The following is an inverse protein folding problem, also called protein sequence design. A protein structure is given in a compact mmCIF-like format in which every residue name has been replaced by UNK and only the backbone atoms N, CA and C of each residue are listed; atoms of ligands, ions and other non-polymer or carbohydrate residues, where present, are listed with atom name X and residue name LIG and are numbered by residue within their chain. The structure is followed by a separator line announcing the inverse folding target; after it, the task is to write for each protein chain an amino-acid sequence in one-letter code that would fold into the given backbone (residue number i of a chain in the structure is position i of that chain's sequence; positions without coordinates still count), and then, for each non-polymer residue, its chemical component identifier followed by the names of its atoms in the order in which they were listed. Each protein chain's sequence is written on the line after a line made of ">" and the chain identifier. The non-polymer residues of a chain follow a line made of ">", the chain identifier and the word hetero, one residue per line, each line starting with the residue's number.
data_IF_205220182172
#
_entry.id   IF_205220182172
#
_cell.length_a   1.000
_cell.length_b   1.000
_cell.length_c   1.000
_cell.angle_alpha   90.00
_cell.angle_beta   90.00
_cell.angle_gamma   90.00
#
_symmetry.space_group_name_H-M   'P 1'
#
loop_
_entity.id
_entity.type
_entity.pdbx_description
1 polymer ?
#
# COMPACT_ATOMS: atom_id res chain seq x y z
N UNK A 1 -28.45 35.54 -1.32
CA UNK A 1 -28.93 34.32 -1.40
C UNK A 1 -29.19 33.42 -1.15
N UNK A 2 -30.73 32.78 -1.61
CA UNK A 2 -31.54 31.92 -0.33
C UNK A 2 -31.09 30.84 -1.32
N UNK A 3 -30.50 29.96 -0.54
CA UNK A 3 -29.79 28.36 -0.73
C UNK A 3 -31.72 27.59 -1.07
N UNK A 4 -31.67 26.95 -2.27
CA UNK A 4 -32.91 26.29 -2.31
C UNK A 4 -32.89 24.77 -1.03
N UNK A 5 -33.93 24.86 -0.35
CA UNK A 5 -34.24 23.94 0.50
C UNK A 5 -34.58 22.87 -0.11
N UNK A 6 -33.96 22.22 -1.17
CA UNK A 6 -34.35 20.90 -1.17
C UNK A 6 -34.72 19.59 -0.72
N UNK A 7 -35.76 19.68 -0.11
CA UNK A 7 -36.41 18.03 0.70
C UNK A 7 -36.41 16.95 -0.35
N UNK A 8 -34.85 16.43 -0.77
CA UNK A 8 -34.93 15.47 -1.71
C UNK A 8 -34.95 14.38 -0.98
N UNK A 9 -35.67 13.39 -1.17
CA UNK A 9 -35.98 12.28 -0.17
C UNK A 9 -34.21 11.62 -0.49
N UNK A 10 -34.00 11.19 1.00
CA UNK A 10 -32.65 10.47 1.03
C UNK A 10 -32.97 9.34 0.16
N UNK A 11 -31.61 9.00 -0.54
CA UNK A 11 -31.59 7.38 -1.77
C UNK A 11 -31.89 6.79 -0.72
N UNK A 12 -32.34 5.63 -0.52
CA UNK A 12 -32.95 4.36 -0.35
C UNK A 12 -31.24 2.97 -1.10
N UNK A 13 -30.65 2.40 0.20
CA UNK A 13 -30.21 1.93 -0.11
C UNK A 13 -30.37 0.43 -0.84
N UNK A 14 -30.20 -0.14 -2.53
CA UNK A 14 -30.69 -0.87 -3.28
C UNK A 14 -29.78 -2.29 -2.75
N UNK A 15 -30.67 -3.64 -2.83
CA UNK A 15 -30.10 -4.76 -3.00
C UNK A 15 -28.72 -4.68 -3.35
N UNK A 16 -27.33 -5.56 -2.61
CA UNK A 16 -26.35 -5.50 -3.03
C UNK A 16 -26.32 -6.20 -4.80
N UNK A 17 -27.09 -6.52 -5.23
CA UNK A 17 -26.46 -6.89 -7.13
C UNK A 17 -26.69 -5.41 -7.47
N UNK A 18 -28.10 -4.41 -6.81
CA UNK A 18 -28.54 -3.30 -7.88
C UNK A 18 -27.81 -2.29 -7.50
N UNK A 19 -26.84 -2.32 -6.36
CA UNK A 19 -25.89 -1.27 -6.07
C UNK A 19 -24.77 -1.43 -6.53
N UNK A 20 -24.71 0.05 -7.72
CA UNK A 20 -23.28 0.36 -8.09
C UNK A 20 -22.53 0.83 -7.29
N UNK A 21 -20.99 0.65 -7.22
CA UNK A 21 -20.17 1.49 -6.90
C UNK A 21 -18.97 2.22 -7.79
N UNK A 22 -18.82 3.19 -8.09
CA UNK A 22 -17.18 3.60 -8.63
C UNK A 22 -16.34 4.10 -7.46
N UNK A 23 -15.46 3.75 -8.10
CA UNK A 23 -14.09 3.83 -7.46
C UNK A 23 -13.28 4.72 -8.91
N UNK A 24 -12.68 5.34 -8.03
CA UNK A 24 -11.77 6.15 -8.65
C UNK A 24 -10.29 5.70 -8.81
N UNK A 25 -9.15 5.42 -10.26
CA UNK A 25 -8.29 5.39 -10.37
C UNK A 25 -7.75 5.86 -11.56
N UNK A 26 -6.72 6.13 -11.00
CA UNK A 26 -5.32 6.94 -11.75
C UNK A 26 -4.62 5.74 -12.56
N UNK A 27 -5.21 5.79 -13.80
CA UNK A 27 -4.08 5.24 -14.52
C UNK A 27 -2.50 5.36 -15.10
N UNK A 28 -1.32 3.83 -14.88
CA UNK A 28 -0.20 4.79 -15.70
C UNK A 28 -0.25 5.08 -17.11
N UNK A 29 0.77 5.61 -17.62
CA UNK A 29 0.96 5.82 -19.20
C UNK A 29 1.62 4.61 -19.73
N UNK A 30 2.02 3.67 -18.92
CA UNK A 30 2.79 2.09 -19.38
C UNK A 30 2.28 1.01 -18.02
N UNK A 31 2.13 0.18 -18.58
CA UNK A 31 1.91 -1.03 -17.99
C UNK A 31 3.04 -1.68 -16.62
N UNK A 32 4.34 -1.15 -16.99
CA UNK A 32 5.18 -1.71 -16.18
C UNK A 32 4.92 -0.95 -14.65
N UNK A 33 4.41 0.09 -14.62
CA UNK A 33 4.24 1.12 -13.43
C UNK A 33 3.10 1.06 -12.29
N UNK A 34 2.10 -0.11 -12.93
CA UNK A 34 0.91 -0.24 -12.10
C UNK A 34 1.19 -0.39 -10.42
N UNK A 35 2.04 -1.21 -10.68
CA UNK A 35 2.35 -2.23 -9.15
C UNK A 35 3.82 -0.99 -8.56
N UNK A 36 4.01 0.23 -9.27
CA UNK A 36 5.14 0.82 -8.13
C UNK A 36 4.37 2.17 -7.26
N UNK A 37 2.93 1.81 -7.54
CA UNK A 37 1.93 2.70 -6.53
C UNK A 37 1.02 1.96 -6.17
N UNK A 38 1.35 2.00 -4.55
CA UNK A 38 0.17 1.11 -3.47
C UNK A 38 -1.37 2.07 -3.72
N UNK A 39 -1.62 2.96 -3.90
CA UNK A 39 -2.67 3.84 -4.04
C UNK A 39 -3.51 2.73 -5.11
N UNK A 40 -2.86 2.16 -6.51
CA UNK A 40 -3.02 1.49 -7.10
C UNK A 40 -3.66 0.42 -7.00
N UNK A 41 -2.91 -0.24 -5.80
CA UNK A 41 -3.06 -1.76 -5.32
C UNK A 41 -4.51 -1.99 -4.60
N UNK A 42 -4.39 -1.04 -3.63
CA UNK A 42 -5.36 -0.43 -2.67
C UNK A 42 -6.85 -0.61 -3.78
N UNK A 43 -6.86 0.05 -4.84
CA UNK A 43 -7.76 0.06 -5.65
C UNK A 43 -8.35 -1.10 -6.49
N UNK A 44 -7.66 -1.64 -6.86
CA UNK A 44 -7.29 -3.16 -7.35
C UNK A 44 -8.51 -3.97 -6.35
N UNK A 45 -7.90 -4.10 -5.00
CA UNK A 45 -7.99 -5.11 -3.97
C UNK A 45 -9.39 -4.57 -3.59
N UNK A 46 -10.04 -3.74 -2.89
CA UNK A 46 -11.24 -3.11 -3.04
C UNK A 46 -11.72 -3.53 -3.86
N UNK A 47 -11.93 -3.28 -5.25
CA UNK A 47 -12.66 -3.61 -6.08
C UNK A 47 -12.94 -4.82 -6.04
N UNK A 48 -11.93 -5.61 -6.39
CA UNK A 48 -12.06 -7.26 -6.23
C UNK A 48 -12.94 -7.50 -5.17
N UNK A 49 -12.84 -6.99 -4.32
CA UNK A 49 -13.56 -7.11 -2.91
C UNK A 49 -14.91 -6.97 -2.49
N UNK A 50 -15.29 -5.57 -3.30
CA UNK A 50 -17.00 -5.71 -3.56
C UNK A 50 -17.30 -6.44 -4.89
N UNK A 51 -17.01 -7.14 -6.23
CA UNK A 51 -17.17 -7.83 -6.89
C UNK A 51 -17.81 -9.40 -6.30
N UNK A 52 -16.46 -9.84 -5.33
CA UNK A 52 -16.79 -10.46 -4.11
C UNK A 52 -17.91 -10.96 -3.40
N UNK A 53 -18.60 -9.74 -3.03
CA UNK A 53 -19.67 -9.67 -2.69
C UNK A 53 -20.96 -9.44 -3.57
N UNK A 54 -20.96 -9.16 -4.49
CA UNK A 54 -21.63 -9.42 -5.63
C UNK A 54 -22.17 -7.18 -6.24
N UNK A 55 -21.41 -6.52 -5.66
CA UNK A 55 -21.80 -5.26 -6.09
C UNK A 55 -21.78 -5.01 -7.72
N UNK A 56 -21.87 -4.02 -8.25
CA UNK A 56 -21.86 -3.48 -9.76
C UNK A 56 -20.75 -2.45 -9.60
N UNK A 57 -19.42 -3.13 -9.93
CA UNK A 57 -18.07 -2.23 -9.44
C UNK A 57 -17.52 -1.62 -10.80
N UNK A 58 -17.48 0.07 -10.79
CA UNK A 58 -16.58 0.71 -12.01
C UNK A 58 -15.66 1.16 -11.71
N UNK A 59 -14.72 1.19 -12.44
CA UNK A 59 -13.49 2.23 -12.03
C UNK A 59 -13.85 3.52 -12.93
N UNK A 60 -13.68 4.40 -12.34
CA UNK A 60 -13.88 5.79 -12.51
C UNK A 60 -12.39 6.19 -13.00
N UNK A 61 -11.88 6.66 -14.36
CA UNK A 61 -10.47 7.58 -14.81
C UNK A 61 -10.82 8.94 -14.76
N UNK A 62 -9.58 9.56 -15.03
CA UNK A 62 -9.84 10.92 -15.27
C UNK A 62 -9.33 11.50 -16.58
N UNK A 63 -8.94 10.65 -17.83
CA UNK A 63 -8.23 10.70 -18.86
C UNK A 63 -9.33 9.75 -19.50
N UNK A 64 -8.88 9.53 -21.49
CA UNK A 64 -9.45 9.21 -22.28
C UNK A 64 -8.54 8.01 -22.00
N UNK A 65 -8.75 6.91 -22.36
CA UNK A 65 -7.97 5.71 -22.48
C UNK A 65 -8.16 4.83 -23.79
N UNK A 66 -7.13 4.48 -24.07
CA UNK A 66 -6.87 2.97 -24.99
C UNK A 66 -7.01 1.63 -24.31
N UNK A 67 -8.18 0.95 -24.65
CA UNK A 67 -8.95 -0.13 -24.02
C UNK A 67 -8.00 -1.74 -24.00
N UNK A 68 -6.76 -1.51 -25.15
CA UNK A 68 -6.02 -1.92 -25.17
C UNK A 68 -4.70 -2.30 -24.40
N UNK A 69 -4.32 -1.03 -23.77
CA UNK A 69 -3.64 -0.92 -22.65
C UNK A 69 -4.34 -0.79 -21.78
N UNK A 70 -5.58 -1.23 -21.32
CA UNK A 70 -6.26 -1.57 -20.13
C UNK A 70 -6.04 -3.00 -19.95
N UNK A 71 -6.37 -3.84 -21.43
CA UNK A 71 -6.34 -5.33 -21.87
C UNK A 71 -4.97 -5.91 -21.05
N UNK A 72 -4.27 -5.42 -21.82
CA UNK A 72 -2.79 -5.85 -22.01
C UNK A 72 -2.43 -5.71 -20.32
N UNK A 73 -2.66 -4.51 -19.50
CA UNK A 73 -2.19 -4.50 -18.32
C UNK A 73 -2.76 -5.03 -17.10
N UNK A 74 -4.53 -4.60 -16.76
CA UNK A 74 -5.45 -5.11 -15.88
C UNK A 74 -6.05 -6.32 -16.31
N UNK A 75 -6.41 -6.42 -17.81
CA UNK A 75 -7.55 -7.41 -18.28
C UNK A 75 -7.29 -8.76 -17.95
N UNK A 76 -7.68 -9.50 -16.93
CA UNK A 76 -7.84 -11.03 -16.63
C UNK A 76 -8.86 -11.55 -16.43
N UNK A 77 -9.02 -12.63 -16.53
CA UNK A 77 -10.36 -13.50 -16.40
C UNK A 77 -10.81 -12.83 -14.83
N UNK A 78 -9.81 -12.62 -13.66
CA UNK A 78 -10.48 -11.84 -12.72
C UNK A 78 -11.25 -10.78 -12.61
N UNK A 79 -10.58 -10.01 -13.03
CA UNK A 79 -11.48 -8.78 -13.61
C UNK A 79 -12.05 -8.43 -14.57
N UNK A 80 -12.92 -9.59 -15.22
CA UNK A 80 -13.52 -9.28 -16.54
C UNK A 80 -15.09 -8.36 -16.05
N UNK A 81 -15.12 -8.30 -14.71
CA UNK A 81 -16.66 -7.66 -14.18
C UNK A 81 -16.44 -6.21 -13.80
N UNK A 82 -15.28 -5.94 -13.94
CA UNK A 82 -14.63 -4.20 -13.76
C UNK A 82 -15.26 -3.84 -15.36
N UNK A 83 -15.92 -2.76 -15.23
CA UNK A 83 -16.36 -1.93 -16.21
C UNK A 83 -15.24 -0.42 -15.88
N UNK A 84 -14.58 0.07 -16.70
CA UNK A 84 -14.05 1.19 -17.05
C UNK A 84 -14.34 2.33 -17.76
N UNK A 85 -14.90 3.04 -16.93
CA UNK A 85 -15.37 4.60 -17.67
C UNK A 85 -14.68 5.57 -17.50
N UNK A 86 -15.15 6.79 -17.47
CA UNK A 86 -14.66 8.16 -18.00
C UNK A 86 -15.58 9.21 -17.58
N UNK A 87 -16.42 8.64 -17.36
CA UNK A 87 -17.58 10.27 -16.40
C UNK A 87 -18.71 9.85 -15.94
N UNK A 88 -19.05 10.92 -15.50
CA UNK A 88 -20.43 10.45 -14.05
C UNK A 88 -21.81 10.41 -14.84
N UNK A 89 -21.95 10.16 -15.85
CA UNK A 89 -22.95 9.89 -16.37
C UNK A 89 -24.09 8.44 -15.94
N UNK A 90 -23.18 7.99 -15.30
CA UNK A 90 -23.97 6.21 -14.87
C UNK A 90 -24.69 6.82 -13.55
N UNK A 91 -25.47 6.31 -13.26
CA UNK A 91 -25.96 6.29 -11.81
C UNK A 91 -25.43 5.96 -10.21
N UNK A 92 -24.53 6.14 -10.11
CA UNK A 92 -23.62 5.87 -8.64
C UNK A 92 -24.75 5.72 -7.72
N UNK A 93 -24.93 4.84 -6.85
CA UNK A 93 -25.00 4.51 -5.56
C UNK A 93 -24.17 5.21 -4.63
N UNK A 94 -22.72 4.81 -4.59
CA UNK A 94 -21.96 4.85 -4.19
C UNK A 94 -20.19 5.53 -4.85
N UNK A 95 -19.27 6.48 -4.80
CA UNK A 95 -18.55 6.67 -5.50
C UNK A 95 -17.31 7.00 -4.45
N UNK A 96 -16.32 6.25 -4.75
CA UNK A 96 -14.98 6.24 -3.71
C UNK A 96 -14.12 6.87 -4.09
N UNK A 97 -13.44 8.25 -3.74
CA UNK A 97 -12.68 8.69 -4.20
C UNK A 97 -10.96 8.03 -3.40
N UNK A 98 -9.90 7.75 -4.55
CA UNK A 98 -9.16 7.05 -3.69
C UNK A 98 -8.07 7.49 -4.95
N UNK A 99 -7.85 6.84 -6.07
CA UNK A 99 -6.87 6.91 -7.08
C UNK A 99 -6.55 8.11 -7.31
N UNK A 100 -8.03 9.18 -7.70
CA UNK A 100 -7.22 10.84 -7.92
C UNK A 100 -7.98 11.61 -7.25
N UNK A 101 -8.25 13.38 -7.02
CA UNK A 101 -9.41 13.64 -6.60
C UNK A 101 -10.18 14.39 -7.38
N UNK A 102 -11.52 13.60 -7.57
CA UNK A 102 -12.84 14.35 -7.96
C UNK A 102 -12.99 16.09 -7.69
N UNK A 103 -12.68 16.24 -9.07
CA UNK A 103 -13.45 18.23 -9.17
C UNK A 103 -14.66 18.43 -8.25
N UNK A 104 -14.52 19.73 -7.97
CA UNK A 104 -15.85 20.55 -7.14
C UNK A 104 -16.84 20.30 -8.09
N UNK A 105 -16.66 20.74 -8.96
CA UNK A 105 -18.12 20.18 -9.71
C UNK A 105 -18.65 18.66 -10.04
N UNK A 106 -17.69 18.27 -10.59
CA UNK A 106 -18.39 16.67 -10.63
C UNK A 106 -18.78 16.33 -9.01
N UNK A 107 -18.56 16.65 -7.89
CA UNK A 107 -18.85 16.22 -6.27
C UNK A 107 -20.18 16.96 -6.64
N UNK A 108 -20.65 18.13 -6.97
CA UNK A 108 -21.62 18.73 -6.77
C UNK A 108 -23.04 17.76 -7.77
N UNK A 109 -22.39 17.72 -8.93
CA UNK A 109 -23.22 16.23 -9.89
C UNK A 109 -23.62 14.98 -8.88
N UNK A 110 -22.84 14.53 -8.00
CA UNK A 110 -23.02 13.58 -7.52
C UNK A 110 -23.87 13.67 -6.66
N UNK A 111 -23.94 14.39 -5.89
CA UNK A 111 -24.51 14.66 -4.67
C UNK A 111 -25.85 15.23 -5.04
N UNK A 112 -26.05 15.78 -6.47
CA UNK A 112 -27.51 16.25 -7.06
C UNK A 112 -28.10 14.73 -7.53
N UNK A 113 -27.60 14.20 -8.09
CA UNK A 113 -27.54 12.84 -8.24
C UNK A 113 -28.08 11.93 -6.60
N UNK A 114 -27.59 12.18 -5.75
CA UNK A 114 -27.94 12.12 -4.06
C UNK A 114 -26.78 10.73 -4.48
N UNK A 115 -25.51 10.77 -5.00
CA UNK A 115 -24.75 9.56 -4.87
C UNK A 115 -23.83 10.19 -3.68
N UNK A 116 -23.79 8.75 -2.81
CA UNK A 116 -22.89 8.92 -1.54
C UNK A 116 -21.54 9.02 -2.19
N UNK A 117 -20.68 9.91 -1.17
CA UNK A 117 -19.25 10.00 -1.72
C UNK A 117 -18.28 9.95 -0.87
N UNK A 118 -17.69 9.07 -0.70
CA UNK A 118 -16.92 8.65 0.20
C UNK A 118 -14.82 8.97 0.16
N UNK A 119 -14.21 9.58 0.74
CA UNK A 119 -12.71 9.72 0.96
C UNK A 119 -11.79 8.81 1.58
N UNK A 120 -11.12 7.71 0.56
CA UNK A 120 -10.95 6.75 1.02
C UNK A 120 -9.56 7.03 1.22
N UNK A 121 -8.65 7.35 2.55
CA UNK A 121 -7.19 7.53 2.96
C UNK A 121 -6.84 6.74 2.58
N UNK A 122 -5.23 6.42 1.78
CA UNK A 122 -4.37 5.20 1.89
C UNK A 122 -2.79 5.57 2.51
N UNK A 123 -3.02 7.54 2.24
CA UNK A 123 -1.49 7.76 2.90
C UNK A 123 -1.61 8.94 4.37
N UNK A 124 -0.14 8.96 4.85
CA UNK A 124 0.13 9.47 5.93
C UNK A 124 0.19 11.24 5.65
N UNK A 125 -0.96 11.42 5.50
CA UNK A 125 -1.24 12.94 5.07
C UNK A 125 -0.38 14.16 6.13
N UNK A 126 -1.00 13.85 7.59
CA UNK A 126 0.18 14.53 8.55
C UNK A 126 1.56 14.31 8.46
N UNK A 127 1.79 13.19 8.56
CA UNK A 127 3.36 13.34 8.56
C UNK A 127 4.21 13.83 7.41
N UNK A 128 3.44 13.56 6.00
CA UNK A 128 3.60 14.55 4.83
C UNK A 128 3.51 15.72 4.91
N UNK A 129 2.45 16.25 5.22
CA UNK A 129 2.34 17.39 5.26
C UNK A 129 3.46 18.36 6.34
N UNK A 130 3.40 17.80 7.59
CA UNK A 130 4.84 18.25 8.46
C UNK A 130 5.95 17.84 7.73
N UNK A 131 6.51 17.50 6.92
CA UNK A 131 7.85 16.91 6.21
C UNK A 131 8.01 18.23 5.33
N UNK A 132 6.90 18.56 4.55
CA UNK A 132 6.49 19.64 3.85
C UNK A 132 6.56 20.93 3.90
N UNK A 133 6.53 21.36 5.23
CA UNK A 133 6.45 22.36 6.24
C UNK A 133 7.87 22.81 7.10
N UNK A 134 8.27 21.82 7.75
CA UNK A 134 9.26 21.54 8.07
C UNK A 134 10.56 21.73 7.42
N UNK A 135 10.69 20.54 5.99
CA UNK A 135 11.90 20.56 5.83
C UNK A 135 11.86 20.39 3.86
N UNK A 136 10.69 21.48 4.20
CA UNK A 136 10.45 22.05 2.61
C UNK A 136 10.30 20.84 1.60
N UNK A 137 9.94 19.46 2.04
CA UNK A 137 10.14 18.22 1.24
C UNK A 137 8.32 18.05 0.39
N UNK A 138 8.60 17.51 -0.68
CA UNK A 138 7.12 17.37 -1.35
C UNK A 138 6.72 18.97 -2.01
N UNK A 139 7.42 19.63 -2.05
CA UNK A 139 6.52 21.04 -2.50
C UNK A 139 5.59 20.98 -3.64
N UNK A 140 5.74 20.00 -4.33
CA UNK A 140 4.38 20.02 -5.14
C UNK A 140 2.87 19.61 -4.82
N UNK A 141 3.46 19.02 -3.55
CA UNK A 141 1.81 18.44 -3.23
C UNK A 141 1.26 19.74 -1.63
N UNK A 142 2.25 20.79 -1.64
CA UNK A 142 1.60 21.61 -0.85
C UNK A 142 0.25 22.61 -1.76
N UNK A 143 0.80 22.62 -3.23
CA UNK A 143 0.17 23.36 -4.24
C UNK A 143 -1.37 22.56 -4.80
N UNK A 144 -1.39 21.13 -4.15
CA UNK A 144 -2.33 20.13 -4.79
C UNK A 144 -2.88 19.86 -3.62
N UNK A 145 -2.79 19.97 -2.06
CA UNK A 145 -3.98 19.39 -1.30
C UNK A 145 -5.22 20.45 -1.66
N UNK A 146 -6.18 20.10 -1.55
CA UNK A 146 -7.43 20.52 -1.48
C UNK A 146 -8.01 20.26 -0.76
N UNK A 147 -7.55 20.97 0.55
CA UNK A 147 -8.30 20.35 2.01
C UNK A 147 -10.06 21.35 1.74
N UNK A 148 -10.47 20.87 2.24
CA UNK A 148 -12.25 21.09 2.00
C UNK A 148 -12.35 22.44 2.61
N UNK A 149 -12.59 23.26 2.04
CA UNK A 149 -13.29 25.15 2.31
C UNK A 149 -14.07 25.06 3.32
N UNK A 150 -14.53 26.60 3.84
CA UNK A 150 -15.45 26.33 4.75
C UNK A 150 -16.84 26.39 3.53
N UNK A 151 -16.81 26.57 2.63
CA UNK A 151 -17.79 26.23 1.46
C UNK A 151 -18.31 25.46 1.01
N UNK A 152 -17.28 24.05 1.31
CA UNK A 152 -17.43 22.90 0.37
C UNK A 152 -17.78 21.57 1.69
N UNK A 153 -18.32 22.12 2.74
CA UNK A 153 -18.32 20.70 3.76
C UNK A 153 -19.47 19.39 3.26
N UNK A 154 -19.85 19.81 2.52
CA UNK A 154 -20.60 18.71 1.83
C UNK A 154 -19.96 17.87 1.22
N UNK A 155 -18.70 17.81 0.54
CA UNK A 155 -18.14 17.20 -0.30
C UNK A 155 -17.71 15.91 -0.32
N UNK A 156 -17.65 15.55 0.94
CA UNK A 156 -17.76 13.87 1.44
C UNK A 156 -18.92 13.56 2.49
N UNK A 157 -19.64 11.76 2.19
CA UNK A 157 -20.49 12.07 3.21
C UNK A 157 -19.54 11.59 4.11
N UNK A 158 -18.57 10.38 3.88
CA UNK A 158 -17.97 9.78 5.14
C UNK A 158 -16.02 9.86 4.52
N UNK A 159 -15.21 9.89 5.43
CA UNK A 159 -13.95 9.67 5.72
C UNK A 159 -13.13 8.20 5.47
N UNK A 160 -13.11 7.34 4.87
CA UNK A 160 -12.02 6.38 5.32
C UNK A 160 -10.88 5.46 5.01
N UNK A 161 -10.19 5.34 6.50
CA UNK A 161 -9.15 5.38 6.99
C UNK A 161 -8.71 3.55 6.63
N UNK A 162 -7.62 3.54 6.33
CA UNK A 162 -6.79 2.27 6.45
C UNK A 162 -6.24 2.22 7.88
N UNK A 163 -6.02 1.38 8.55
CA UNK A 163 -5.51 0.78 10.08
C UNK A 163 -4.38 1.47 10.37
N UNK A 164 -3.63 1.55 9.61
CA UNK A 164 -1.79 1.56 9.71
C UNK A 164 -1.82 3.26 9.86
N UNK A 165 -3.07 4.17 9.17
CA UNK A 165 -2.85 5.33 8.97
C UNK A 165 -3.60 6.30 10.14
N UNK A 166 -4.66 5.14 11.11
CA UNK A 166 -5.30 5.72 11.41
C UNK A 166 -4.78 6.77 13.14
N UNK A 167 -4.26 6.33 13.31
CA UNK A 167 -3.26 6.67 15.01
C UNK A 167 -2.97 8.43 14.81
N UNK A 168 -2.33 9.03 13.70
CA UNK A 168 -1.84 9.83 13.18
C UNK A 168 -2.64 11.48 12.54
N UNK A 169 -3.53 10.37 12.04
CA UNK A 169 -4.45 10.93 10.57
C UNK A 169 -6.27 10.93 10.86
N UNK A 170 -6.66 10.72 12.27
CA UNK A 170 -7.71 9.87 11.92
C UNK A 170 -8.23 11.42 12.37
N UNK A 171 -7.86 12.31 13.21
CA UNK A 171 -8.73 13.83 13.73
C UNK A 171 -7.93 14.67 12.84
N UNK A 172 -6.79 14.62 12.57
CA UNK A 172 -6.33 15.59 11.22
C UNK A 172 -7.12 15.35 9.97
N UNK A 173 -7.56 14.16 9.57
CA UNK A 173 -8.61 14.78 8.64
C UNK A 173 -9.60 14.82 8.77
N UNK A 174 -10.36 14.72 10.21
CA UNK A 174 -11.80 15.24 11.15
C UNK A 174 -11.85 16.61 10.83
N UNK A 175 -10.42 17.01 11.19
CA UNK A 175 -10.55 18.91 11.15
C UNK A 175 -10.02 19.57 9.41
N UNK A 176 -9.32 18.33 9.23
CA UNK A 176 -8.97 19.16 7.56
C UNK A 176 -10.14 18.89 6.99
N UNK A 177 -10.74 17.68 6.82
CA UNK A 177 -12.02 17.66 5.95
C UNK A 177 -13.70 17.95 6.85
N UNK A 178 -13.37 18.29 7.88
CA UNK A 178 -14.88 18.47 8.43
C UNK A 178 -16.13 17.25 8.15
N UNK A 179 -15.39 16.25 8.63
CA UNK A 179 -16.29 15.02 8.24
C UNK A 179 -15.59 13.80 9.40
N UNK A 180 -16.10 13.52 10.27
CA UNK A 180 -16.00 11.65 10.98
C UNK A 180 -15.03 10.88 9.46
N UNK A 181 -13.74 10.76 10.61
CA UNK A 181 -13.01 9.32 10.16
C UNK A 181 -13.09 8.24 10.09
N UNK A 182 -13.80 7.57 9.74
CA UNK A 182 -13.49 5.92 10.26
C UNK A 182 -12.87 4.84 9.65
N UNK A 183 -12.37 4.25 10.47
CA UNK A 183 -11.44 3.14 10.57
C UNK A 183 -11.74 1.82 9.68
N UNK A 184 -11.37 1.58 8.16
CA UNK A 184 -11.89 0.61 7.45
C UNK A 184 -10.59 -0.65 7.38
N UNK A 185 -11.52 -2.00 7.40
CA UNK A 185 -10.34 -2.95 7.24
C UNK A 185 -9.17 -3.11 6.32
N UNK A 186 -8.29 -3.26 6.32
CA UNK A 186 -7.13 -3.55 5.54
C UNK A 186 -7.21 -4.87 4.20
N UNK A 187 -7.52 -3.98 2.97
CA UNK A 187 -7.98 -5.30 1.81
C UNK A 187 -6.13 -5.60 1.27
N UNK A 188 -6.05 -7.08 1.24
CA UNK A 188 -5.00 -7.82 0.02
C UNK A 188 -5.48 -8.53 -0.79
N UNK A 189 -4.77 -8.77 -1.74
CA UNK A 189 -5.11 -10.12 -2.34
C UNK A 189 -4.16 -10.58 -3.26
N UNK A 190 -4.16 -12.52 -3.08
CA UNK A 190 -2.90 -13.10 -3.57
C UNK A 190 -3.32 -12.55 -5.23
N UNK A 191 -3.93 -12.11 -5.70
CA UNK A 191 -4.12 -12.25 -7.23
C UNK A 191 -3.07 -11.04 -7.89
N UNK A 192 -2.72 -10.27 -6.90
CA UNK A 192 -1.27 -9.53 -6.95
C UNK A 192 0.13 -9.94 -7.34
N UNK A 193 -0.11 -11.58 -7.12
CA UNK A 193 1.31 -12.21 -7.46
C UNK A 193 1.25 -12.61 -8.88
N UNK A 194 -0.06 -12.86 -9.28
CA UNK A 194 -0.13 -13.04 -11.10
C UNK A 194 0.54 -12.43 -11.91
N UNK A 195 -0.59 -10.91 -11.23
CA UNK A 195 0.19 -9.87 -11.89
C UNK A 195 1.58 -9.83 -11.93
N UNK A 196 2.57 -10.04 -10.72
CA UNK A 196 3.76 -9.74 -10.82
C UNK A 196 4.59 -11.00 -11.82
N UNK A 197 3.64 -12.32 -11.61
CA UNK A 197 4.34 -13.47 -12.70
C UNK A 197 4.22 -12.80 -14.68
N UNK A 198 3.28 -12.05 -14.74
CA UNK A 198 2.65 -11.34 -15.93
C UNK A 198 4.22 -10.01 -16.05
N UNK A 199 4.53 -9.73 -15.10
CA UNK A 199 5.25 -8.27 -15.56
C UNK A 199 6.54 -8.97 -15.87
N UNK A 200 7.28 -10.08 -15.00
CA UNK A 200 8.38 -10.11 -14.65
C UNK A 200 8.74 -11.87 -15.50
N UNK A 201 7.54 -12.02 -15.60
CA UNK A 201 7.65 -13.49 -16.85
C UNK A 201 8.09 -14.92 -16.50
N UNK A 202 7.97 -14.74 -14.76
CA UNK A 202 8.03 -16.06 -13.92
C UNK A 202 7.35 -16.73 -13.73
N UNK A 203 7.09 -17.67 -13.20
CA UNK A 203 6.13 -18.46 -13.26
C UNK A 203 6.49 -18.77 -11.34
N UNK A 204 4.58 -19.24 -11.06
CA UNK A 204 4.54 -18.90 -9.23
C UNK A 204 5.82 -19.63 -8.25
N UNK A 205 6.06 -20.92 -9.10
CA UNK A 205 7.00 -21.84 -8.50
C UNK A 205 8.76 -20.45 -8.24
N UNK A 206 8.79 -19.91 -9.37
CA UNK A 206 9.76 -19.09 -9.49
C UNK A 206 10.35 -17.92 -8.46
N UNK A 207 8.91 -17.50 -8.05
CA UNK A 207 8.74 -16.46 -7.36
C UNK A 207 8.76 -16.68 -5.91
N UNK A 208 8.37 -18.04 -5.49
CA UNK A 208 8.34 -18.90 -4.38
C UNK A 208 9.55 -19.14 -3.62
N UNK A 209 9.52 -18.77 -2.49
CA UNK A 209 11.20 -19.20 -1.76
C UNK A 209 10.81 -20.70 -1.87
N UNK A 210 12.51 -21.07 -2.02
CA UNK A 210 13.08 -22.39 -1.80
C UNK A 210 14.11 -22.58 -0.75
N UNK A 211 13.64 -23.42 0.41
CA UNK A 211 14.94 -23.96 1.50
C UNK A 211 16.29 -24.06 0.49
N UNK A 212 17.10 -23.72 0.81
CA UNK A 212 18.54 -23.86 0.23
C UNK A 212 19.52 -23.95 1.39
N UNK A 213 20.12 -25.14 2.00
CA UNK A 213 21.02 -25.04 2.82
C UNK A 213 22.40 -24.66 2.68
N UNK A 214 22.89 -24.49 1.38
CA UNK A 214 24.25 -23.83 0.84
C UNK A 214 24.06 -22.28 0.64
N UNK A 215 22.66 -21.78 1.33
CA UNK A 215 22.32 -20.14 0.72
C UNK A 215 23.08 -19.24 1.70
N UNK A 216 24.11 -18.74 0.92
CA UNK A 216 24.46 -17.40 1.31
C UNK A 216 23.42 -16.23 2.03
N UNK A 217 23.51 -16.10 3.06
CA UNK A 217 22.30 -14.90 3.58
C UNK A 217 22.66 -13.87 2.86
N UNK A 218 22.09 -13.31 2.11
CA UNK A 218 22.00 -12.31 1.47
C UNK A 218 20.64 -11.43 1.74
N UNK A 219 20.59 -9.63 2.46
CA UNK A 219 19.32 -9.59 2.67
C UNK A 219 18.97 -8.27 2.28
N UNK A 220 17.84 -8.10 2.07
CA UNK A 220 17.37 -6.60 0.96
C UNK A 220 16.47 -5.88 1.61
N UNK A 221 16.59 -4.61 1.37
CA UNK A 221 16.01 -3.57 2.55
C UNK A 221 15.47 -2.66 1.47
N UNK A 222 13.86 -2.88 1.46
CA UNK A 222 13.21 -2.04 0.58
C UNK A 222 12.23 -0.86 0.61
N UNK A 223 12.67 0.01 1.70
CA UNK A 223 12.52 0.84 1.88
C UNK A 223 12.03 2.20 0.96
N UNK A 224 11.14 2.39 0.80
CA UNK A 224 11.34 3.92 -0.53
C UNK A 224 11.86 4.90 -0.34
N UNK A 225 12.79 5.42 0.79
CA UNK A 225 13.63 6.32 0.95
C UNK A 225 12.60 7.95 0.43
N UNK A 226 11.55 7.94 0.71
CA UNK A 226 10.60 9.04 0.69
C UNK A 226 10.21 10.08 2.30
N UNK A 227 10.27 9.23 2.82
CA UNK A 227 9.73 9.95 4.52
C UNK A 227 10.30 9.27 5.50
N UNK A 228 10.69 10.28 6.71
CA UNK A 228 10.99 9.24 7.88
C UNK A 228 10.23 8.05 8.33
N UNK A 229 8.99 8.08 7.83
CA UNK A 229 8.60 6.79 7.87
C UNK A 229 8.82 5.47 7.51
N UNK A 230 9.77 5.74 6.33
CA UNK A 230 9.94 4.20 5.58
C UNK A 230 11.54 4.68 4.67
N UNK A 231 12.19 4.54 5.48
CA UNK A 231 13.93 4.72 5.13
C UNK A 231 14.47 3.46 5.88
N UNK A 232 15.84 3.37 5.08
CA UNK A 232 16.59 2.75 4.93
C UNK A 232 17.15 2.18 6.52
N UNK A 233 18.05 3.34 7.03
CA UNK A 233 18.85 3.48 7.90
C UNK A 233 18.26 2.63 8.80
N UNK A 234 17.16 2.55 9.62
CA UNK A 234 16.76 1.51 10.79
C UNK A 234 17.04 0.09 10.38
N UNK A 235 16.92 -0.38 9.09
CA UNK A 235 16.61 -1.52 8.99
C UNK A 235 18.47 -2.30 9.02
N UNK A 236 19.11 -1.06 8.60
CA UNK A 236 20.44 -1.15 7.84
C UNK A 236 21.43 -1.22 9.32
N UNK A 237 20.68 -0.62 10.79
CA UNK A 237 21.30 -0.89 11.76
C UNK A 237 20.94 -2.16 12.25
N UNK A 238 19.77 -2.91 12.17
CA UNK A 238 19.18 -4.25 12.66
C UNK A 238 20.23 -5.16 11.93
N UNK A 239 20.73 -4.96 10.85
CA UNK A 239 21.73 -5.60 10.07
C UNK A 239 23.00 -5.84 10.71
N UNK A 240 23.37 -4.51 10.65
CA UNK A 240 24.66 -3.95 11.47
C UNK A 240 24.48 -4.77 12.52
N UNK A 241 23.94 -4.51 13.62
CA UNK A 241 23.89 -5.23 15.11
C UNK A 241 23.72 -6.88 14.88
N UNK A 242 23.58 -7.18 13.84
CA UNK A 242 23.38 -8.65 13.70
C UNK A 242 24.91 -8.95 13.58
N UNK A 243 25.21 -8.28 12.89
CA UNK A 243 26.61 -8.79 11.94
C UNK A 243 27.66 -8.65 13.00
N UNK A 244 27.44 -7.77 14.06
CA UNK A 244 28.36 -7.63 15.15
C UNK A 244 28.56 -8.91 15.94
N UNK A 245 27.40 -9.09 16.13
CA UNK A 245 26.78 -10.38 16.66
C UNK A 245 27.31 -11.88 16.39
N UNK A 246 28.10 -12.08 14.77
CA UNK A 246 28.70 -12.99 13.81
C UNK A 246 27.22 -13.34 13.32
N UNK A 247 26.70 -13.13 13.02
CA UNK A 247 25.50 -13.92 12.35
C UNK A 247 26.04 -13.90 10.84
N UNK A 248 25.66 -14.69 10.31
CA UNK A 248 26.91 -15.02 8.54
C UNK A 248 25.83 -14.28 7.90
N UNK A 249 26.17 -12.65 7.70
CA UNK A 249 25.96 -12.11 6.87
C UNK A 249 26.55 -11.95 5.63
N UNK A 250 26.18 -12.10 4.23
CA UNK A 250 27.31 -12.28 2.92
C UNK A 250 26.69 -10.59 2.88
N UNK A 251 25.38 -10.13 1.96
CA UNK A 251 25.84 -9.15 2.18
C UNK A 251 23.96 -8.35 2.42
N UNK A 252 24.23 -7.05 2.00
CA UNK A 252 23.09 -5.96 2.42
C UNK A 252 22.99 -5.30 1.37
N UNK A 253 21.54 -4.97 0.61
CA UNK A 253 20.95 -4.87 -0.70
C UNK A 253 20.30 -3.50 -0.15
N UNK A 254 20.36 -2.10 -0.29
CA UNK A 254 19.97 -1.20 0.19
C UNK A 254 18.82 -0.33 -1.00
N UNK A 255 18.05 -1.10 -1.01
CA UNK A 255 17.28 -0.76 -2.15
C UNK A 255 16.15 0.62 -2.42
N UNK A 256 15.96 1.26 -3.36
CA UNK A 256 15.04 2.39 -3.71
C UNK A 256 15.49 3.90 -3.28
N UNK A 257 17.40 3.87 -3.49
CA UNK A 257 18.07 4.89 -2.86
C UNK A 257 18.01 5.63 -4.12
N UNK A 258 18.75 5.20 -5.35
CA UNK A 258 18.89 5.82 -6.53
C UNK A 258 17.64 6.21 -7.29
N UNK A 259 16.82 7.23 -7.94
CA UNK A 259 16.00 8.23 -8.39
C UNK A 259 15.43 7.49 -9.28
N UNK A 260 14.18 7.55 -9.63
CA UNK A 260 13.82 7.08 -10.97
C UNK A 260 13.55 7.13 -12.25
N UNK A 261 13.76 8.58 -12.28
CA UNK A 261 15.46 9.23 -13.61
C UNK A 261 15.84 10.36 -13.34
N UNK A 262 16.27 10.48 -13.75
CA UNK A 262 17.81 12.39 -13.64
C UNK A 262 16.75 13.19 -13.81
N UNK A 263 15.26 13.12 -14.03
CA UNK A 263 13.93 14.48 -14.39
C UNK A 263 13.81 14.41 -12.86
N UNK A 264 13.92 12.88 -11.87
CA UNK A 264 12.39 12.96 -10.81
C UNK A 264 13.18 13.84 -9.15
N UNK A 265 12.89 15.29 -9.18
CA UNK A 265 13.28 15.94 -8.05
C UNK A 265 12.31 15.89 -7.46
N UNK A 266 11.85 14.64 -7.13
CA UNK A 266 11.18 14.08 -6.15
C UNK A 266 11.43 13.47 -4.76
N UNK A 267 12.93 12.89 -5.38
CA UNK A 267 13.62 12.29 -4.16
C UNK A 267 14.62 13.03 -3.37
N UNK A 268 14.29 13.72 -2.64
CA UNK A 268 15.24 14.51 -1.56
C UNK A 268 16.24 13.65 -0.85
N UNK A 269 16.38 12.84 -0.94
CA UNK A 269 17.44 11.31 -0.15
C UNK A 269 18.46 11.99 -0.66
N UNK A 270 19.16 12.66 0.22
CA UNK A 270 20.73 12.88 0.29
C UNK A 270 21.64 11.73 1.13
N UNK A 271 21.90 11.21 -0.15
CA UNK A 271 23.07 9.89 -0.40
C UNK A 271 24.32 9.92 -0.06
N UNK A 272 24.72 11.55 -0.56
CA UNK A 272 26.22 12.12 0.82
C UNK A 272 26.06 11.93 2.05
N UNK A 273 25.18 12.74 2.57
CA UNK A 273 24.92 12.28 4.11
C UNK A 273 24.52 10.83 4.27
N UNK A 274 23.78 10.21 3.76
CA UNK A 274 23.64 8.75 4.03
C UNK A 274 24.89 8.01 4.32
N UNK A 275 25.69 8.24 3.37
CA UNK A 275 26.92 7.21 2.88
C UNK A 275 27.82 8.20 4.42
N UNK A 276 27.87 9.09 4.57
CA UNK A 276 28.66 9.93 5.85
C UNK A 276 28.13 8.98 7.13
N UNK A 277 27.01 9.11 7.42
CA UNK A 277 26.61 8.37 8.05
C UNK A 277 26.72 6.48 8.36
N UNK A 278 26.74 6.01 7.15
CA UNK A 278 26.80 4.46 6.59
C UNK A 278 28.35 4.24 7.23
N UNK A 279 29.19 5.19 6.53
CA UNK A 279 30.53 4.74 6.40
C UNK A 279 31.39 4.32 7.80
N UNK A 280 30.27 4.25 8.94
CA UNK A 280 30.92 4.12 10.44
C UNK A 280 30.26 2.48 10.72
N UNK A 281 29.54 2.05 9.89
CA UNK A 281 29.00 0.56 9.97
C UNK A 281 30.24 -0.28 9.60
N UNK A 282 30.46 -1.53 10.45
CA UNK A 282 31.32 -2.77 9.78
C UNK A 282 31.29 -3.11 8.66
N UNK A 283 29.83 -3.68 8.36
CA UNK A 283 29.02 -3.64 6.81
C UNK A 283 29.67 -3.12 5.71
N UNK A 284 29.34 -1.71 6.17
CA UNK A 284 30.18 -0.74 5.09
C UNK A 284 31.78 -1.14 4.98
N UNK A 285 32.79 -0.88 5.74
CA UNK A 285 33.76 -0.96 6.28
C UNK A 285 34.24 -2.29 5.35
N UNK A 286 33.40 -3.43 5.56
CA UNK A 286 33.75 -4.58 5.01
C UNK A 286 33.36 -4.57 3.14
N UNK A 287 33.24 -4.08 2.85
CA UNK A 287 32.68 -3.83 1.49
C UNK A 287 31.08 -4.87 1.40
N UNK A 288 30.39 -5.07 2.34
CA UNK A 288 29.16 -5.82 2.54
C UNK A 288 27.62 -4.95 2.16
N UNK A 289 28.15 -3.55 1.82
CA UNK A 289 26.87 -2.96 1.63
C UNK A 289 26.63 -2.37 0.14
N UNK A 290 25.64 -3.18 -0.97
CA UNK A 290 25.26 -1.84 -1.57
C UNK A 290 24.42 -1.45 -2.21
N UNK A 291 24.19 0.06 -2.91
CA UNK A 291 23.04 0.59 -3.03
C UNK A 291 22.45 0.66 -4.42
N UNK A 292 21.37 0.55 -4.74
CA UNK A 292 20.77 -0.34 -5.53
C UNK A 292 18.97 0.98 -5.97
N UNK A 293 18.76 1.03 -7.04
CA UNK A 293 17.38 1.40 -7.69
C UNK A 293 16.15 0.70 -7.26
N UNK A 294 15.16 0.61 -7.87
CA UNK A 294 14.08 0.04 -7.40
C UNK A 294 13.38 -0.94 -8.73
N UNK A 295 13.75 -1.90 -7.95
CA UNK A 295 12.70 -3.35 -8.38
C UNK A 295 11.57 -3.84 -7.81
N UNK A 296 10.90 -4.68 -8.72
CA UNK A 296 9.77 -5.39 -8.23
C UNK A 296 10.74 -6.36 -7.03
N UNK A 297 9.75 -6.25 -5.81
CA UNK A 297 10.39 -7.15 -4.48
C UNK A 297 10.43 -8.53 -4.94
N UNK A 298 9.39 -9.41 -5.63
CA UNK A 298 9.76 -10.92 -5.94
C UNK A 298 10.88 -11.66 -6.57
N UNK A 299 10.85 -10.45 -7.62
CA UNK A 299 11.38 -10.54 -8.78
C UNK A 299 13.30 -10.45 -7.80
N UNK A 300 13.41 -9.82 -7.31
CA UNK A 300 14.51 -9.27 -6.58
C UNK A 300 15.09 -10.43 -5.89
N UNK A 301 14.14 -10.62 -4.84
CA UNK A 301 13.85 -11.60 -4.02
C UNK A 301 14.73 -13.04 -4.75
N UNK A 302 13.75 -13.31 -5.98
CA UNK A 302 14.04 -14.67 -6.40
C UNK A 302 15.83 -14.65 -7.44
N UNK A 303 15.90 -13.54 -7.50
CA UNK A 303 17.39 -13.46 -8.45
C UNK A 303 18.55 -13.33 -6.97
N UNK A 304 18.42 -12.45 -6.10
CA UNK A 304 19.79 -11.63 -5.69
C UNK A 304 19.64 -11.85 -4.01
N UNK A 305 18.71 -12.41 -3.35
CA UNK A 305 18.78 -11.84 -1.87
C UNK A 305 17.58 -12.86 -1.26
N UNK A 306 18.05 -13.40 -0.12
CA UNK A 306 16.92 -14.37 0.32
C UNK A 306 16.17 -14.26 1.95
N UNK A 307 16.53 -12.51 2.26
CA UNK A 307 16.37 -12.26 3.64
C UNK A 307 15.82 -10.89 2.96
N UNK A 308 14.47 -10.19 3.92
CA UNK A 308 14.07 -8.65 4.07
C UNK A 308 14.33 -8.51 5.10
N UNK A 309 14.84 -7.21 5.54
CA UNK A 309 14.35 -6.62 6.52
C UNK A 309 14.15 -5.62 6.65
N UNK A 310 12.86 -4.71 7.25
CA UNK A 310 12.39 -3.90 7.25
C UNK A 310 11.90 -3.22 8.35
N UNK A 311 11.92 -1.88 8.21
CA UNK A 311 10.98 -1.42 9.67
C UNK A 311 10.60 -0.17 9.19
N UNK A 312 9.40 0.24 9.53
CA UNK A 312 8.80 1.48 9.33
C UNK A 312 8.08 2.23 10.47
N UNK A 313 8.22 3.45 10.70
CA UNK A 313 7.24 4.62 11.79
C UNK A 313 6.04 4.52 10.91
N UNK A 314 5.03 4.75 11.75
CA UNK A 314 3.60 4.73 11.81
C UNK A 314 2.95 4.73 10.33
N UNK A 315 3.29 3.32 10.01
CA UNK A 315 2.61 2.33 8.92
C UNK A 315 2.93 0.91 9.33
N UNK A 316 2.50 0.64 9.94
CA UNK A 316 2.01 -1.11 10.64
C UNK A 316 1.50 -1.95 10.16
N UNK A 317 1.40 -1.96 9.38
CA UNK A 317 1.30 -2.57 7.34
C UNK A 317 0.99 -2.21 6.56
N UNK A 318 1.79 -3.07 5.90
CA UNK A 318 1.82 -2.69 4.25
C UNK A 318 2.22 -4.20 3.46
N UNK A 319 1.72 -4.04 2.31
CA UNK A 319 1.62 -5.03 1.29
C UNK A 319 2.76 -6.16 0.86
N UNK A 320 3.94 -5.48 0.94
CA UNK A 320 5.28 -6.16 0.86
C UNK A 320 5.47 -7.38 2.18
N UNK A 321 4.79 -7.02 3.04
CA UNK A 321 4.79 -8.03 4.39
C UNK A 321 3.99 -9.06 3.75
N UNK A 322 2.53 -8.74 3.26
CA UNK A 322 1.85 -9.94 3.12
C UNK A 322 2.28 -10.51 1.49
N UNK A 323 2.57 -10.29 0.59
CA UNK A 323 3.57 -10.73 -0.37
C UNK A 323 4.15 -11.22 -0.13
N UNK A 324 5.58 -11.12 0.42
CA UNK A 324 7.16 -12.08 0.86
C UNK A 324 6.17 -12.96 1.59
N UNK A 325 5.14 -12.67 3.17
CA UNK A 325 4.78 -14.06 3.78
C UNK A 325 3.86 -15.10 2.85
N UNK A 326 3.12 -14.23 2.35
CA UNK A 326 2.67 -15.32 0.91
C UNK A 326 3.10 -16.61 0.14
N UNK A 327 4.72 -16.07 -0.29
CA UNK A 327 5.80 -16.14 -1.21
C UNK A 327 6.58 -17.11 -0.41
N UNK A 328 6.23 -17.49 1.30
CA UNK A 328 7.25 -18.08 2.16
C UNK A 328 8.50 -17.93 2.33
N UNK A 329 9.09 -15.68 1.45
CA UNK A 329 9.98 -15.38 1.61
C UNK A 329 9.94 -15.03 3.20
N UNK A 330 11.35 -14.82 3.90
CA UNK A 330 11.27 -14.42 5.14
C UNK A 330 11.53 -13.05 5.22
N UNK A 331 10.84 -12.43 6.28
CA UNK A 331 10.97 -10.93 6.94
C UNK A 331 10.79 -10.61 7.92
N UNK A 332 12.27 -9.97 8.45
CA UNK A 332 12.39 -9.34 9.60
C UNK A 332 11.37 -7.92 9.74
N UNK A 333 10.38 -7.71 10.42
CA UNK A 333 9.34 -6.31 10.53
C UNK A 333 9.31 -6.05 11.94
N UNK A 334 9.16 -4.76 11.86
CA UNK A 334 8.03 -4.21 13.29
C UNK A 334 7.17 -3.51 13.30
N UNK A 335 5.92 -4.43 12.43
CA UNK A 335 4.49 -3.86 11.50
C UNK A 335 3.70 -4.77 12.66
N UNK A 336 3.31 -3.74 13.50
CA UNK A 336 2.46 -4.32 14.91
C UNK A 336 0.87 -4.94 14.81
N UNK A 337 0.33 -4.51 13.19
CA UNK A 337 -0.90 -4.55 13.33
C UNK A 337 -0.64 -6.33 12.45
N UNK A 338 0.35 -6.70 11.81
CA UNK A 338 0.05 -8.23 11.04
C UNK A 338 1.90 -8.63 12.04
N UNK A 339 2.17 -8.42 13.34
CA UNK A 339 2.73 -9.23 14.12
C UNK A 339 2.99 -11.03 13.84
N UNK A 340 1.52 -11.16 13.65
CA UNK A 340 1.35 -13.14 13.67
C UNK A 340 2.11 -13.18 12.54
N UNK A 341 2.79 -12.29 11.47
CA UNK A 341 3.33 -12.90 10.36
C UNK A 341 4.92 -12.91 10.34
N UNK A 342 5.64 -13.18 9.43
CA UNK A 342 6.96 -12.95 9.78
C UNK A 342 7.46 -12.87 10.79
N UNK A 343 8.96 -12.76 11.08
CA UNK A 343 9.48 -12.46 12.11
C UNK A 343 9.67 -10.97 12.63
N UNK A 344 8.36 -10.68 13.69
CA UNK A 344 7.90 -9.39 14.07
C UNK A 344 9.16 -9.49 15.61
N UNK A 345 9.34 -7.87 15.59
CA UNK A 345 10.06 -7.41 16.70
C UNK A 345 9.20 -6.00 16.76
N UNK A 346 9.51 -5.64 18.30
CA UNK A 346 8.76 -4.51 18.67
C UNK A 346 9.21 -3.02 18.33
N UNK A 347 8.33 -2.38 17.97
CA UNK A 347 8.46 -0.83 18.05
C UNK A 347 10.20 -0.63 17.17
N UNK A 348 10.92 0.48 18.28
CA UNK A 348 12.92 0.80 17.53
C UNK A 348 13.51 -0.26 18.64
N UNK A 349 13.00 -1.43 18.70
CA UNK A 349 14.22 -2.04 19.11
C UNK A 349 14.74 -3.10 18.61
N UNK A 350 15.82 -2.46 18.09
CA UNK A 350 16.92 -3.00 16.95
C UNK A 350 17.70 -4.32 18.18
N UNK A 351 17.85 -4.16 19.17
CA UNK A 351 17.82 -5.72 19.84
C UNK A 351 17.89 -6.61 19.57
N UNK A 352 16.05 -6.91 19.86
CA UNK A 352 15.04 -7.73 19.60
C UNK A 352 15.15 -7.91 17.90
N UNK A 353 14.99 -7.11 16.99
CA UNK A 353 15.28 -7.01 15.52
C UNK A 353 16.38 -7.59 14.83
N UNK A 354 17.40 -7.30 15.57
CA UNK A 354 18.81 -7.97 15.37
C UNK A 354 18.83 -9.83 15.71
N UNK A 355 17.93 -10.22 16.74
CA UNK A 355 17.62 -11.36 17.25
C UNK A 355 16.96 -11.98 16.60
N UNK A 356 15.61 -11.35 16.09
CA UNK A 356 14.52 -11.89 15.12
C UNK A 356 15.36 -11.99 13.58
N UNK A 357 16.50 -11.48 13.34
CA UNK A 357 17.16 -11.68 12.26
C UNK A 357 18.27 -12.90 12.26
N UNK A 358 18.96 -12.96 13.24
CA UNK A 358 19.83 -14.49 13.78
C UNK A 358 19.26 -15.83 13.66
N UNK A 359 17.63 -15.66 14.28
CA UNK A 359 16.97 -16.85 14.54
C UNK A 359 16.46 -17.06 13.17
N UNK A 360 15.90 -15.80 12.50
CA UNK A 360 15.71 -16.44 10.85
C UNK A 360 16.83 -16.81 10.01
N UNK A 361 18.11 -16.08 10.09
CA UNK A 361 19.06 -16.67 9.10
C UNK A 361 19.91 -18.51 9.94
N UNK A 362 19.04 -18.96 10.83
CA UNK A 362 19.73 -19.92 11.52
C UNK A 362 18.14 -21.38 11.33
N UNK A 363 16.56 -20.48 11.44
CA UNK A 363 15.66 -21.42 11.49
C UNK A 363 15.21 -21.21 10.44
N UNK A 364 14.96 -20.72 9.16
CA UNK A 364 13.92 -20.50 8.52
C UNK A 364 13.61 -21.86 7.31
N UNK A 365 15.02 -21.97 6.52
CA UNK A 365 14.70 -23.20 6.15
C UNK A 365 13.99 -24.66 6.67
N UNK A 366 14.50 -24.57 8.30
CA UNK A 366 14.02 -25.73 8.78
C UNK A 366 12.96 -25.42 9.11
N UNK A 367 12.20 -24.93 9.28
CA UNK A 367 10.97 -24.62 9.80
C UNK A 367 9.78 -23.71 8.80
N UNK A 368 10.43 -24.44 7.54
CA UNK A 368 10.23 -23.22 6.35
C UNK A 368 8.04 -23.91 5.83
N UNK A 369 8.11 -24.90 5.53
CA UNK A 369 6.63 -25.05 5.78
C UNK A 369 6.07 -24.77 7.16
N UNK A 370 6.14 -25.00 8.37
CA UNK A 370 5.54 -24.07 9.07
C UNK A 370 5.04 -22.51 8.79
N UNK A 371 6.23 -22.04 8.87
CA UNK A 371 6.00 -20.89 8.56
C UNK A 371 5.45 -20.29 7.25
N UNK A 372 5.38 -21.24 5.83
CA UNK A 372 4.81 -20.67 4.96
C UNK A 372 3.01 -21.02 5.43
N UNK A 373 3.06 -22.22 6.30
CA UNK A 373 1.41 -22.55 6.55
C UNK A 373 0.70 -21.86 7.06
N UNK A 374 1.92 -20.94 8.21
CA UNK A 374 0.82 -19.69 9.60
C UNK A 374 0.89 -18.72 9.25
N UNK A 375 1.76 -18.21 8.08
CA UNK A 375 1.75 -16.96 7.37
C UNK A 375 0.40 -16.97 6.40
N UNK A 376 0.23 -18.33 5.47
CA UNK A 376 -1.07 -17.81 4.89
C UNK A 376 -2.24 -18.34 5.50
N UNK A 377 -2.59 -18.83 6.88
CA UNK A 377 -3.62 -18.37 7.46
C UNK A 377 -3.75 -17.25 8.22
N UNK A 378 -2.77 -16.47 9.25
CA UNK A 378 -2.74 -15.27 9.57
C UNK A 378 -3.16 -14.30 8.54
N UNK A 379 -2.52 -14.02 7.00
CA UNK A 379 -2.90 -13.57 5.78
C UNK A 379 -4.44 -13.85 5.41
N UNK A 380 -5.34 -14.77 5.81
CA UNK A 380 -6.25 -15.23 4.98
C UNK A 380 -7.39 -13.58 5.47
N UNK A 381 -7.52 -13.33 6.58
CA UNK A 381 -7.92 -12.13 7.17
C UNK A 381 -8.49 -10.96 6.27
N UNK A 382 -7.19 -10.93 5.56
CA UNK A 382 -7.13 -9.64 4.35
C UNK A 382 -7.63 -9.83 3.14
N UNK A 383 -8.10 -11.12 2.71
CA UNK A 383 -8.41 -11.69 1.52
C UNK A 383 -10.21 -11.53 0.98
N UNK A 384 -10.27 -10.73 -0.68
CA UNK A 384 -11.21 -10.15 -0.81
C UNK A 384 -12.75 -11.51 -0.50
N UNK A 385 -12.41 -13.28 -0.57
CA UNK A 385 -12.35 -13.99 -0.30
C UNK A 385 -13.44 -14.43 0.87
N UNK A 386 -12.95 -13.70 2.25
CA UNK A 386 -12.79 -13.60 3.77
C UNK A 386 -14.06 -13.12 4.01
N UNK A 387 -15.00 -13.68 4.73
CA UNK A 387 -16.16 -13.58 4.52
C UNK A 387 -16.88 -12.16 5.65
N UNK A 388 -15.89 -12.60 7.17
CA UNK A 388 -15.89 -11.62 7.97
C UNK A 388 -15.16 -10.24 7.04
N UNK A 389 -14.42 -10.29 6.46
CA UNK A 389 -13.96 -8.75 5.95
C UNK A 389 -15.26 -8.73 5.13
N UNK A 390 -16.03 -9.09 4.44
CA UNK A 390 -16.83 -8.50 3.15
C UNK A 390 -17.65 -8.25 3.78
N UNK A 391 -18.34 -9.05 5.44
CA UNK A 391 -19.71 -8.21 5.56
C UNK A 391 -19.51 -7.05 6.90
N UNK A 392 -17.93 -6.67 7.13
CA UNK A 392 -17.62 -5.40 7.72
C UNK A 392 -17.57 -4.40 6.45
N UNK A 393 -17.26 -4.73 5.30
CA UNK A 393 -17.63 -3.65 4.34
C UNK A 393 -19.16 -3.40 3.43
N UNK A 394 -19.70 -4.78 4.32
CA UNK A 394 -21.20 -4.13 3.56
C UNK A 394 -22.04 -3.39 4.79
N UNK A 395 -21.41 -3.64 6.14
CA UNK A 395 -21.71 -2.98 6.83
C UNK A 395 -21.58 -1.51 6.60
N UNK A 396 -20.12 -0.65 6.32
CA UNK A 396 -20.12 0.39 5.79
C UNK A 396 -20.94 0.70 4.99
N UNK A 397 -21.16 0.06 3.47
CA UNK A 397 -21.98 0.95 2.63
C UNK A 397 -23.10 1.02 3.31
N UNK A 398 -23.35 -0.05 4.25
CA UNK A 398 -25.18 0.19 4.51
C UNK A 398 -25.13 1.18 5.38
N UNK A 399 -24.25 1.56 6.19
CA UNK A 399 -23.81 3.26 7.22
C UNK A 399 -23.84 4.31 6.40
N UNK A 400 -23.23 4.17 5.37
CA UNK A 400 -23.70 5.42 4.20
C UNK A 400 -25.05 5.65 4.37
N UNK A 401 -25.83 4.97 4.23
CA UNK A 401 -27.23 5.27 3.68
C UNK A 401 -28.36 5.54 5.01
N UNK A 402 -28.08 5.23 5.93
CA UNK A 402 -28.82 5.54 7.64
C UNK A 402 -28.85 7.30 7.68
#
# INVERSE_FOLDING_TARGET
>A
VIEPNYDIPNRQLKEIKNTTIGITLDLPDTTTNFFLNGIRQNVLYLAELFINIGYNVYFIINHSFNENIIKESFYREDFKYIKLINTFDIDFDVVIQMGFEIDISMIKQLKYQKTKVVSYCCGNSYIIDSETILYNQHKTRCNQINYIKKNDINRFDEIWSIPQMTNTNQHYWEIMFRKKCIEVPFVWSNNAIKLIQIITKKSYDELLFKPNENTKNKIAIFEPNISIMKWALPSLLICENAYRKNANIKHVYVNNVHGRSINDNLNNFNIDSFNSVTQNLDLCFDGKITIEGRYNTLDFMSNYSNIVVSHQWENNLNYIYLDLCWMGWPIVHNASLCKDIGYYYKEFNYEEGSNKLIECIENHNINYNDYLTENRKNIDKYLPTNIELQNKYIELINHLFI
#
